data_IF_359325471725
#
_entry.id   IF_359325471725
#
_cell.length_a   1.000
_cell.length_b   1.000
_cell.length_c   1.000
_cell.angle_alpha   90.00
_cell.angle_beta   90.00
_cell.angle_gamma   90.00
#
_symmetry.space_group_name_H-M   'P 1'
#
loop_
_entity.id
_entity.type
_entity.pdbx_description
1 polymer ?
#
# COMPACT_ATOMS: atom_id res chain seq x y z
N UNK A 1 -14.17 16.30 10.00
CA UNK A 1 -14.83 15.14 9.89
C UNK A 1 -14.64 14.45 8.66
N UNK A 2 -14.34 13.47 8.97
CA UNK A 2 -14.10 12.64 7.47
C UNK A 2 -14.45 11.42 7.34
N UNK A 3 -15.84 11.22 7.02
CA UNK A 3 -16.36 9.64 7.23
C UNK A 3 -15.67 8.39 6.04
N UNK A 4 -15.25 7.43 6.20
CA UNK A 4 -15.15 6.40 5.68
C UNK A 4 -15.75 5.10 5.58
N UNK A 5 -16.99 5.09 5.03
CA UNK A 5 -18.16 3.98 5.00
C UNK A 5 -17.12 2.43 4.17
N UNK A 6 -17.17 1.78 4.97
CA UNK A 6 -16.49 0.23 4.43
C UNK A 6 -17.82 -0.16 5.16
N UNK A 7 -18.76 -0.75 3.97
CA UNK A 7 -19.44 -1.44 4.21
C UNK A 7 -18.90 -3.47 3.63
N UNK A 8 -18.82 -4.03 4.30
CA UNK A 8 -19.05 -5.57 3.98
C UNK A 8 -19.94 -5.78 3.13
N UNK A 9 -20.89 -5.51 3.37
CA UNK A 9 -22.05 -6.22 2.25
C UNK A 9 -22.75 -5.15 1.15
N UNK A 10 -22.94 -5.85 0.10
CA UNK A 10 -22.68 -5.32 -1.01
C UNK A 10 -21.72 -4.32 -1.81
N UNK A 11 -21.33 -4.56 -3.57
CA UNK A 11 -20.80 -4.16 -4.29
C UNK A 11 -20.08 -2.74 -3.93
N UNK A 12 -19.31 -2.97 -3.54
CA UNK A 12 -17.88 -1.23 -3.90
C UNK A 12 -18.29 -0.19 -4.11
N UNK A 13 -18.26 0.18 -3.53
CA UNK A 13 -18.19 2.06 -3.90
C UNK A 13 -17.71 2.73 -2.81
N UNK A 14 -16.53 2.83 -3.21
CA UNK A 14 -15.92 3.43 -1.97
C UNK A 14 -15.62 5.07 -2.12
N UNK A 15 -16.74 6.00 -1.30
CA UNK A 15 -17.14 6.82 -2.03
C UNK A 15 -15.98 7.57 -0.56
N UNK A 16 -15.43 8.56 -0.54
CA UNK A 16 -13.96 9.26 0.48
C UNK A 16 -14.51 10.73 0.34
N UNK A 17 -14.98 11.30 1.37
CA UNK A 17 -15.62 12.71 1.60
C UNK A 17 -14.42 12.83 2.31
N UNK A 18 -13.39 13.88 2.38
CA UNK A 18 -12.61 14.56 2.30
C UNK A 18 -12.20 15.55 1.18
N UNK A 19 -11.65 16.72 1.69
CA UNK A 19 -11.48 17.64 0.52
C UNK A 19 -9.47 17.34 0.15
N UNK A 20 -9.34 16.14 0.25
CA UNK A 20 -7.83 15.54 -0.21
C UNK A 20 -7.82 15.07 -1.43
N UNK A 21 -8.80 14.86 -2.53
CA UNK A 21 -9.39 14.07 -3.55
C UNK A 21 -8.14 14.65 -5.06
N UNK A 22 -7.42 15.24 -5.02
CA UNK A 22 -6.31 15.54 -6.20
C UNK A 22 -6.00 14.56 -7.12
N UNK A 23 -5.88 13.38 -6.65
CA UNK A 23 -5.06 12.35 -7.03
C UNK A 23 -5.98 10.90 -7.16
N UNK A 24 -4.90 9.84 -8.01
CA UNK A 24 -5.57 8.21 -7.52
C UNK A 24 -4.93 7.60 -6.13
N UNK A 25 -5.64 7.20 -5.31
CA UNK A 25 -5.44 6.21 -4.38
C UNK A 25 -5.18 4.73 -4.97
N UNK A 26 -3.90 4.11 -3.87
CA UNK A 26 -4.24 2.91 -3.83
C UNK A 26 -4.32 2.54 -2.04
N UNK A 27 -4.80 1.57 -1.52
CA UNK A 27 -4.73 1.35 0.07
C UNK A 27 -4.30 -0.33 -0.24
N UNK A 28 -4.03 -0.87 0.82
CA UNK A 28 -3.95 -2.25 1.48
C UNK A 28 -4.20 -2.41 2.95
N UNK A 29 -4.72 -3.49 2.91
CA UNK A 29 -5.11 -3.84 4.81
C UNK A 29 -3.78 -4.79 5.17
N UNK A 30 -4.23 -4.70 6.64
CA UNK A 30 -3.29 -5.82 7.43
C UNK A 30 -4.19 -6.60 7.35
N UNK A 31 -3.25 -7.86 7.08
CA UNK A 31 -3.70 -9.19 7.32
C UNK A 31 -3.53 -9.76 8.81
N UNK A 32 -3.05 -8.71 9.93
CA UNK A 32 -3.32 -9.38 11.16
C UNK A 32 -4.17 -8.51 11.82
N UNK A 33 -4.97 -7.21 11.62
CA UNK A 33 -5.46 -6.41 12.26
C UNK A 33 -6.78 -5.71 11.18
N UNK A 34 -8.01 -6.29 11.12
CA UNK A 34 -9.07 -5.46 9.73
C UNK A 34 -9.02 -4.07 10.16
N UNK A 35 -8.67 -3.18 11.44
CA UNK A 35 -8.72 -2.22 11.20
C UNK A 35 -8.07 -1.37 10.90
N UNK A 36 -6.74 -1.66 10.71
CA UNK A 36 -5.77 -0.98 10.11
C UNK A 36 -5.76 -1.28 8.67
N UNK A 37 -5.60 0.53 8.09
CA UNK A 37 -5.46 0.04 6.70
C UNK A 37 -4.17 1.42 6.40
N UNK A 38 -3.79 1.04 5.24
CA UNK A 38 -2.49 2.07 4.74
C UNK A 38 -2.94 2.30 3.15
N UNK A 39 -3.13 4.14 3.13
CA UNK A 39 -3.51 4.56 1.96
C UNK A 39 -2.11 5.30 1.28
N UNK A 40 -2.19 5.14 -0.15
CA UNK A 40 -1.38 5.85 -0.84
C UNK A 40 -2.04 6.73 -1.27
N UNK A 41 -2.08 8.20 -1.24
CA UNK A 41 -2.45 9.27 -2.22
C UNK A 41 -1.31 9.71 -3.32
N UNK A 42 -1.72 9.40 -4.35
CA UNK A 42 -0.75 9.83 -5.39
C UNK A 42 -0.93 11.42 -5.79
N UNK A 43 -0.14 11.98 -5.99
CA UNK A 43 0.01 13.20 -6.48
C UNK A 43 -1.36 13.69 -7.60
N UNK A 44 -1.28 14.58 -7.74
CA UNK A 44 -2.65 15.60 -8.73
C UNK A 44 -2.00 15.28 -10.16
N UNK A 45 -2.47 15.05 -11.53
CA UNK A 45 -2.46 15.17 -12.62
C UNK A 45 -1.68 16.24 -13.04
N UNK A 46 -2.01 17.49 -12.29
CA UNK A 46 -1.45 18.75 -12.88
C UNK A 46 -0.92 19.71 -11.38
N UNK A 47 -1.16 18.86 -10.28
CA UNK A 47 -0.04 19.21 -9.09
C UNK A 47 1.16 19.08 -8.95
N UNK A 48 2.16 20.16 -8.28
CA UNK A 48 3.61 19.33 -8.06
C UNK A 48 3.54 19.09 -6.91
N UNK A 49 2.31 18.53 -5.96
CA UNK A 49 2.48 17.76 -4.47
C UNK A 49 3.17 16.42 -5.10
N UNK A 50 3.55 16.21 -3.98
CA UNK A 50 4.09 14.85 -3.83
C UNK A 50 3.39 14.25 -2.75
N UNK A 51 2.80 12.55 -3.46
CA UNK A 51 1.58 12.13 -2.58
C UNK A 51 1.84 11.79 -0.88
N UNK A 52 1.22 11.55 -0.14
CA UNK A 52 0.56 11.30 1.16
C UNK A 52 0.59 9.93 1.39
N UNK A 53 1.50 9.06 2.13
CA UNK A 53 1.02 8.09 2.75
C UNK A 53 -0.16 8.11 4.32
N UNK A 54 -1.22 7.50 4.29
CA UNK A 54 -2.11 7.51 5.94
C UNK A 54 -2.30 6.40 6.38
N UNK A 55 -2.48 6.28 7.09
CA UNK A 55 -2.58 4.99 8.06
C UNK A 55 -3.71 5.60 8.93
N UNK A 56 -4.30 4.45 9.10
CA UNK A 56 -5.27 4.30 9.92
C UNK A 56 -5.72 3.13 11.16
N UNK A 57 -6.04 2.86 12.13
CA UNK A 57 -6.17 2.02 13.06
C UNK A 57 -8.03 1.72 13.86
N UNK A 58 -8.64 2.99 12.81
CA UNK A 58 -9.91 2.39 13.35
C UNK A 58 -10.80 1.85 12.22
N UNK A 59 -10.66 1.58 11.83
CA UNK A 59 -11.44 1.38 10.21
C UNK A 59 -11.55 2.21 8.94
N UNK A 60 -10.58 3.33 9.17
CA UNK A 60 -10.39 4.45 8.50
C UNK A 60 -11.53 5.89 9.05
N UNK A 61 -11.85 5.66 10.86
CA UNK A 61 -12.19 6.67 10.48
C UNK A 61 -11.47 7.91 11.02
N UNK A 62 -9.78 7.71 11.46
CA UNK A 62 -9.04 8.54 11.76
C UNK A 62 -8.10 7.91 10.61
N UNK A 63 -7.10 9.06 10.52
CA UNK A 63 -6.14 8.63 9.90
C UNK A 63 -4.79 10.09 10.20
N UNK A 64 -3.70 8.88 10.37
CA UNK A 64 -2.15 9.64 10.42
C UNK A 64 -1.47 9.41 9.58
N UNK A 65 -0.79 11.13 9.50
CA UNK A 65 -0.11 11.13 8.09
C UNK A 65 1.50 10.22 8.50
N UNK A 66 1.89 9.40 7.71
CA UNK A 66 2.89 8.80 8.02
C UNK A 66 3.80 8.55 7.10
N UNK A 67 3.94 10.00 6.41
CA UNK A 67 4.65 10.09 4.50
C UNK A 67 6.06 10.40 5.01
N UNK A 68 6.15 11.35 6.37
CA UNK A 68 7.69 11.48 6.70
C UNK A 68 8.77 11.40 6.01
N UNK A 69 10.31 11.63 5.29
CA UNK A 69 10.93 11.22 4.76
C UNK A 69 10.95 11.49 3.36
N UNK A 70 10.02 10.72 2.87
CA UNK A 70 9.30 10.33 1.45
C UNK A 70 9.11 11.58 0.36
N UNK A 71 9.63 12.12 -0.22
CA UNK A 71 9.38 12.93 -1.03
C UNK A 71 9.73 12.99 -2.51
N UNK A 72 8.57 11.71 -3.00
CA UNK A 72 8.94 11.33 -3.88
C UNK A 72 7.19 11.22 -5.05
N UNK A 73 7.24 10.69 -6.20
CA UNK A 73 5.62 10.62 -6.81
C UNK A 73 5.22 9.28 -6.47
N UNK A 74 3.98 8.88 -5.58
CA UNK A 74 3.58 7.78 -5.15
C UNK A 74 3.06 7.54 -6.26
N UNK A 75 3.05 5.77 -6.44
CA UNK A 75 2.26 4.77 -6.85
C UNK A 75 1.20 3.98 -6.39
N UNK A 76 1.88 2.91 -5.10
CA UNK A 76 1.17 2.11 -4.76
C UNK A 76 2.18 1.51 -3.43
N UNK A 77 0.99 0.98 -2.81
CA UNK A 77 1.35 0.21 -1.35
C UNK A 77 0.55 -0.95 -1.18
N UNK A 78 1.69 -1.78 -0.02
CA UNK A 78 1.73 -2.76 -0.16
C UNK A 78 1.78 -3.38 1.27
N UNK A 79 1.20 -4.27 1.91
CA UNK A 79 1.58 -4.76 3.20
C UNK A 79 1.93 -6.47 3.61
N UNK A 80 2.49 -6.61 3.85
CA UNK A 80 3.24 -7.79 4.48
C UNK A 80 2.98 -8.20 5.91
N UNK A 81 2.54 -9.35 6.80
CA UNK A 81 2.58 -9.35 7.97
C UNK A 81 4.30 -9.92 8.31
N UNK A 82 4.67 -9.07 9.31
CA UNK A 82 6.18 -9.63 9.52
C UNK A 82 5.99 -10.82 10.60
N UNK A 83 7.37 -11.52 11.02
CA UNK A 83 7.59 -12.24 11.85
C UNK A 83 6.61 -12.09 13.07
N UNK A 84 6.86 -10.82 13.77
CA UNK A 84 6.34 -10.47 15.01
C UNK A 84 5.35 -10.14 15.23
N UNK A 85 4.46 -10.83 13.82
CA UNK A 85 2.58 -10.24 13.78
C UNK A 85 2.51 -8.90 13.11
N UNK A 86 3.60 -7.87 12.85
CA UNK A 86 3.48 -6.55 13.08
C UNK A 86 3.52 -6.18 11.60
N UNK A 87 2.87 -5.34 11.38
CA UNK A 87 2.72 -4.98 9.62
C UNK A 87 4.13 -4.10 8.86
N UNK A 88 4.51 -4.95 7.77
CA UNK A 88 5.79 -4.17 7.13
C UNK A 88 5.28 -3.51 5.76
N UNK A 89 5.51 -2.45 5.33
CA UNK A 89 4.79 -1.62 4.51
C UNK A 89 5.57 -1.16 3.63
N UNK A 90 5.45 -1.51 2.46
CA UNK A 90 6.24 -1.57 0.85
C UNK A 90 5.19 -0.40 -0.10
N UNK A 91 6.11 0.92 -0.05
CA UNK A 91 5.99 2.16 -1.25
C UNK A 91 6.71 1.92 -2.26
N UNK A 92 5.60 2.41 -3.64
CA UNK A 92 6.45 2.49 -4.96
C UNK A 92 6.50 3.33 -5.58
N UNK A 93 7.34 3.96 -6.18
CA UNK A 93 6.90 5.24 -6.45
C UNK A 93 7.38 5.25 -8.22
N UNK A 94 7.04 6.56 -8.33
CA UNK A 94 7.31 6.86 -10.13
C UNK A 94 8.29 7.62 -10.38
N UNK A 95 9.04 7.18 -11.44
CA UNK A 95 10.49 8.21 -11.85
C UNK A 95 9.50 9.53 -12.82
N UNK A 96 9.43 10.43 -12.36
CA UNK A 96 8.63 11.81 -12.78
C UNK A 96 9.69 13.01 -12.51
N UNK A 97 9.48 13.72 -13.50
CA UNK A 97 9.84 15.26 -12.73
C UNK A 97 11.36 15.42 -12.42
N UNK A 98 12.23 14.71 -12.97
CA UNK A 98 13.76 14.21 -12.94
C UNK A 98 13.99 13.81 -11.39
N UNK A 99 13.18 13.12 -11.17
CA UNK A 99 13.10 12.44 -9.54
C UNK A 99 13.29 10.57 -9.73
N UNK A 100 13.74 10.02 -9.59
CA UNK A 100 14.02 8.39 -9.91
C UNK A 100 12.94 7.82 -9.30
N UNK A 101 12.71 7.03 -9.70
CA UNK A 101 11.93 5.83 -9.15
C UNK A 101 12.29 5.13 -8.21
N UNK A 102 11.92 5.34 -6.99
CA UNK A 102 11.84 3.90 -5.63
C UNK A 102 11.03 3.23 -5.23
N UNK A 103 11.66 2.24 -4.40
CA UNK A 103 11.05 1.17 -3.54
C UNK A 103 11.39 1.47 -2.21
N UNK A 104 10.60 1.99 -0.97
CA UNK A 104 10.35 2.18 0.29
C UNK A 104 9.98 0.74 1.27
N UNK A 105 10.38 0.42 2.08
CA UNK A 105 9.75 -0.50 2.81
C UNK A 105 9.76 0.44 4.12
N UNK A 106 8.86 0.17 5.24
CA UNK A 106 8.57 0.56 6.75
C UNK A 106 7.75 -0.60 7.98
N UNK A 107 8.94 -1.20 8.89
CA UNK A 107 8.44 -1.81 9.64
C UNK A 107 7.67 -1.20 11.14
N UNK A 108 6.57 -1.31 11.68
CA UNK A 108 5.91 -0.86 12.38
C UNK A 108 6.33 0.15 13.62
N UNK A 109 7.70 -0.26 14.18
CA UNK A 109 8.37 0.37 14.93
C UNK A 109 9.17 1.84 14.19
N UNK A 110 9.01 1.61 13.01
CA UNK A 110 10.68 2.21 12.38
C UNK A 110 9.70 4.02 12.36
N UNK A 111 10.43 4.49 12.67
CA UNK A 111 10.33 6.43 12.48
C UNK A 111 9.83 6.96 10.76
N UNK A 112 11.17 6.43 10.28
CA UNK A 112 11.63 6.70 8.48
C UNK A 112 11.04 5.76 7.84
N UNK A 113 11.00 5.95 6.46
CA UNK A 113 11.16 4.77 5.46
C UNK A 113 12.23 4.10 5.03
N UNK A 114 12.98 3.17 4.57
CA UNK A 114 13.95 2.59 4.41
C UNK A 114 13.86 2.59 2.82
N UNK A 115 15.03 2.86 2.21
CA UNK A 115 15.08 2.51 0.90
C UNK A 115 15.18 0.54 0.28
N UNK A 116 14.88 0.00 -0.27
CA UNK A 116 14.62 -0.80 -1.03
C UNK A 116 15.33 -1.04 -2.73
N UNK A 117 15.81 -0.32 -3.10
CA UNK A 117 16.18 -0.11 -4.25
C UNK A 117 17.43 -1.08 -5.06
N UNK A 118 17.97 -2.13 -4.70
CA UNK A 118 18.52 -3.02 -5.48
C UNK A 118 18.26 -3.67 -6.68
N UNK A 119 19.40 -3.56 -7.58
CA UNK A 119 18.70 -3.38 -8.77
C UNK A 119 17.73 -2.59 -9.32
N UNK A 120 16.97 -2.00 -8.57
CA UNK A 120 16.10 -1.40 -9.07
C UNK A 120 15.66 -0.49 -10.14
N UNK A 121 15.10 -0.70 -10.92
CA UNK A 121 15.63 0.64 -12.09
C UNK A 121 14.90 2.08 -11.72
N UNK A 122 16.01 3.09 -12.23
CA UNK A 122 15.89 4.48 -11.87
C UNK A 122 15.11 5.39 -12.24
N UNK A 123 14.34 4.68 -13.55
CA UNK A 123 13.21 4.93 -14.42
C UNK A 123 12.00 4.20 -14.58
N UNK A 124 11.79 3.40 -13.64
CA UNK A 124 10.55 2.36 -13.55
C UNK A 124 9.30 3.32 -13.09
N UNK A 125 8.76 3.13 -14.02
CA UNK A 125 7.18 3.84 -14.40
C UNK A 125 6.35 2.21 -13.97
N UNK A 126 6.04 2.63 -12.56
CA UNK A 126 5.40 0.66 -11.92
C UNK A 126 3.45 0.66 -12.34
N UNK A 127 3.61 -0.39 -13.08
CA UNK A 127 1.88 -0.39 -13.54
C UNK A 127 1.19 -1.09 -12.57
N UNK A 128 1.73 -2.22 -11.80
CA UNK A 128 1.28 -3.18 -10.79
C UNK A 128 2.50 -3.79 -9.81
N UNK A 129 3.07 -3.02 -8.52
CA UNK A 129 3.35 -4.36 -7.85
C UNK A 129 2.29 -5.20 -7.00
N UNK A 130 3.41 -6.25 -6.64
CA UNK A 130 2.45 -7.66 -5.94
C UNK A 130 3.39 -8.08 -5.31
N UNK A 131 2.84 -8.58 -3.95
CA UNK A 131 3.57 -9.90 -2.83
C UNK A 131 2.94 -10.82 -3.57
N UNK A 132 4.05 -12.26 -3.42
CA UNK A 132 4.33 -13.40 -3.62
C UNK A 132 4.68 -14.25 -2.33
N UNK A 133 3.46 -14.40 -1.54
CA UNK A 133 3.88 -15.53 -0.33
C UNK A 133 4.22 -16.57 -0.81
N UNK A 134 4.29 -17.41 -1.54
CA UNK A 134 4.74 -18.89 -1.63
C UNK A 134 6.08 -18.42 -2.19
N UNK A 135 6.54 -17.63 -2.83
CA UNK A 135 7.99 -17.51 -3.10
C UNK A 135 8.69 -16.47 -2.37
N UNK A 136 8.51 -15.97 -1.34
CA UNK A 136 8.61 -14.93 -0.45
C UNK A 136 9.14 -13.91 -1.13
N UNK A 137 8.60 -13.14 -2.22
CA UNK A 137 9.66 -12.20 -2.74
C UNK A 137 7.85 -11.14 -3.17
N UNK A 138 8.21 -10.15 -3.80
CA UNK A 138 7.96 -8.96 -3.99
C UNK A 138 7.90 -9.06 -6.15
N UNK A 139 7.00 -8.83 -6.61
CA UNK A 139 7.40 -8.64 -7.86
C UNK A 139 6.89 -7.07 -8.47
N UNK A 140 6.92 -6.22 -9.04
CA UNK A 140 6.86 -5.04 -9.87
C UNK A 140 7.08 -4.99 -11.72
N UNK A 141 5.69 -4.98 -11.71
CA UNK A 141 5.88 -5.04 -13.41
C UNK A 141 5.19 -3.40 -13.78
N UNK A 142 6.29 -3.21 -14.89
CA UNK A 142 6.21 -1.81 -15.23
C UNK A 142 6.86 -1.41 -16.34
N UNK A 143 7.01 -0.39 -17.18
CA UNK A 143 7.84 0.05 -18.17
C UNK A 143 9.24 -0.71 -18.60
N UNK A 144 10.16 -1.29 -17.71
CA UNK A 144 11.49 -1.79 -17.95
C UNK A 144 11.19 -3.33 -17.20
N UNK A 145 10.08 -3.57 -17.41
CA UNK A 145 10.00 -5.39 -17.64
C UNK A 145 9.52 -5.70 -16.37
N UNK A 146 9.96 -6.53 -15.38
CA UNK A 146 9.75 -7.07 -14.22
C UNK A 146 10.51 -7.16 -13.57
N UNK A 147 10.50 -6.45 -12.40
CA UNK A 147 11.97 -6.42 -11.13
C UNK A 147 11.19 -7.57 -10.19
N UNK A 148 12.52 -7.98 -9.51
CA UNK A 148 11.75 -9.10 -7.99
C UNK A 148 12.45 -8.43 -6.86
N UNK A 149 12.32 -8.38 -5.73
CA UNK A 149 12.96 -8.76 -4.48
C UNK A 149 12.43 -9.94 -3.65
N UNK A 150 13.28 -10.36 -2.66
CA UNK A 150 12.97 -10.63 -1.57
C UNK A 150 12.08 -10.50 -0.55
N UNK A 151 10.99 -10.88 0.12
CA UNK A 151 10.76 -10.29 0.96
C UNK A 151 11.48 -9.67 2.12
N UNK A 152 11.45 -8.45 2.80
CA UNK A 152 11.88 -8.17 4.00
C UNK A 152 12.04 -8.68 5.17
N UNK A 153 10.98 -9.65 5.40
CA UNK A 153 10.72 -10.65 6.48
C UNK A 153 10.04 -11.78 5.42
N UNK A 154 11.13 -12.88 4.99
CA UNK A 154 11.45 -14.31 4.41
C UNK A 154 10.30 -15.26 5.04
N UNK A 155 10.39 -15.26 6.19
CA UNK A 155 9.42 -16.07 7.52
C UNK A 155 8.78 -15.55 8.06
N UNK A 156 7.46 -15.83 7.96
CA UNK A 156 6.43 -15.17 8.39
C UNK A 156 5.05 -15.95 8.17
N UNK A 157 4.17 -16.02 9.24
CA UNK A 157 3.24 -17.08 9.23
C UNK A 157 2.08 -16.83 8.26
N UNK A 158 1.79 -17.50 7.29
CA UNK A 158 0.52 -16.97 6.27
C UNK A 158 -0.79 -16.93 6.79
N UNK A 159 -1.25 -15.53 7.14
CA UNK A 159 -2.49 -15.53 7.25
C UNK A 159 -3.44 -16.52 6.19
N UNK A 160 -4.14 -17.41 6.21
CA UNK A 160 -5.20 -17.78 4.86
C UNK A 160 -6.77 -17.26 5.51
N UNK A 161 -7.33 -16.41 5.00
CA UNK A 161 -8.83 -15.96 5.16
C UNK A 161 -8.97 -16.66 3.89
N UNK A 162 -10.13 -18.09 3.72
CA UNK A 162 -10.98 -18.51 2.93
C UNK A 162 -11.92 -17.93 2.89
N UNK A 163 -12.70 -17.20 1.89
CA UNK A 163 -14.12 -16.49 2.09
C UNK A 163 -14.84 -17.55 1.05
N UNK A 164 -16.34 -18.05 1.89
CA UNK A 164 -16.98 -18.47 1.51
C UNK A 164 -18.04 -17.51 1.57
N UNK A 165 -19.28 -17.50 0.10
CA UNK A 165 -20.32 -16.89 0.15
C UNK A 165 -21.76 -17.61 1.20
N UNK A 166 -22.10 -16.36 1.91
CA UNK A 166 -22.78 -17.33 2.68
C UNK A 166 -24.42 -17.43 2.25
N UNK A 167 -24.96 -18.84 2.23
CA UNK A 167 -26.06 -19.35 1.66
C UNK A 167 -27.16 -18.63 1.99
N UNK A 168 -27.99 -18.02 1.24
CA UNK A 168 -29.01 -17.14 1.50
C UNK A 168 -30.06 -17.72 1.01
N UNK A 169 -30.31 -18.93 1.75
CA UNK A 169 -31.50 -19.79 1.87
C UNK A 169 -32.14 -19.56 3.10
N UNK A 170 -33.14 -18.43 3.11
CA UNK A 170 -34.50 -18.66 3.68
C UNK A 170 -35.57 -19.67 3.22
N UNK A 171 -35.43 -20.55 4.18
CA UNK A 171 -36.49 -21.47 4.15
C UNK A 171 -37.22 -21.43 5.34
#
# INVERSE_FOLDING_TARGET
MVEIHLSINRLLSVRLSGKFLGGKLHFDLSPGDPNTLYVCQQNGTWSADTGRVLKSTDGGNTWDNITNNVSAYLKSILVQPGADGKDIVYLFTNARNLLGSNVYYRKADDVSWLVMNTEYPAGMYVNIPKIFYRDSKIRVAGNAGVWEHPLIDAVYEPLIQPWVEKNTTNV
#
